data_IF_150401196194
#
_entry.id   IF_150401196194
#
_cell.length_a   1.000
_cell.length_b   1.000
_cell.length_c   1.000
_cell.angle_alpha   90.00
_cell.angle_beta   90.00
_cell.angle_gamma   90.00
#
_symmetry.space_group_name_H-M   'P 1'
#
loop_
_entity.id
_entity.type
_entity.pdbx_description
1 polymer ?
#
# COMPACT_ATOMS: atom_id res chain seq x y z
N UNK A 1 -48.42 23.07 10.39
CA UNK A 1 -47.80 22.00 10.69
C UNK A 1 -46.26 21.68 9.42
N UNK A 2 -44.99 22.71 9.98
CA UNK A 2 -43.93 22.35 8.88
C UNK A 2 -43.20 21.38 8.97
N UNK A 3 -43.03 20.53 7.82
CA UNK A 3 -41.95 19.41 7.44
C UNK A 3 -41.01 19.48 7.62
N UNK A 4 -39.84 18.68 8.20
CA UNK A 4 -38.50 19.50 8.75
C UNK A 4 -37.88 19.40 7.16
N UNK A 5 -36.43 19.82 7.47
CA UNK A 5 -35.70 20.72 6.05
C UNK A 5 -34.40 19.08 6.05
N UNK A 6 -34.30 18.75 5.09
CA UNK A 6 -33.22 17.90 4.73
C UNK A 6 -32.37 18.22 5.72
N UNK A 7 -31.50 17.24 6.09
CA UNK A 7 -30.49 16.94 6.79
C UNK A 7 -28.99 17.11 4.99
N UNK A 8 -28.43 18.15 4.94
CA UNK A 8 -27.45 17.97 4.00
C UNK A 8 -26.19 17.29 4.68
N UNK A 9 -26.31 16.25 4.76
CA UNK A 9 -24.35 15.72 5.08
C UNK A 9 -23.59 16.49 4.25
N UNK A 10 -22.46 17.10 5.01
CA UNK A 10 -21.56 17.36 4.34
C UNK A 10 -20.19 16.67 3.94
N UNK A 11 -20.42 17.21 2.24
CA UNK A 11 -19.27 16.67 1.65
C UNK A 11 -17.72 16.13 3.12
N UNK A 12 -17.27 15.41 3.53
CA UNK A 12 -16.08 15.00 3.94
C UNK A 12 -15.05 15.25 2.84
N UNK A 13 -14.43 16.64 2.74
CA UNK A 13 -13.26 17.06 1.92
C UNK A 13 -12.01 16.39 1.66
N UNK A 14 -11.84 15.96 0.47
CA UNK A 14 -10.14 15.25 0.61
C UNK A 14 -9.64 16.26 1.22
N UNK A 15 -9.01 15.77 1.85
CA UNK A 15 -7.70 16.70 2.78
C UNK A 15 -6.83 17.93 2.04
N UNK A 16 -7.60 18.51 1.79
CA UNK A 16 -6.95 20.25 1.29
C UNK A 16 -6.25 20.57 2.44
N UNK A 17 -5.04 20.33 2.43
CA UNK A 17 -4.11 20.69 3.62
C UNK A 17 -3.65 22.06 3.04
N UNK A 18 -3.41 23.27 4.02
CA UNK A 18 -3.45 24.15 4.00
C UNK A 18 -2.49 24.58 2.64
N UNK A 19 -2.62 25.86 1.99
CA UNK A 19 -2.13 26.25 0.72
C UNK A 19 -0.80 27.37 1.42
N UNK A 20 -0.13 27.25 1.39
CA UNK A 20 0.79 28.33 1.68
C UNK A 20 2.00 27.34 1.49
N UNK A 21 2.89 28.42 0.64
CA UNK A 21 4.02 28.22 -0.32
C UNK A 21 5.04 27.95 0.23
N UNK A 22 5.82 27.81 1.69
CA UNK A 22 7.00 27.57 2.06
C UNK A 22 6.59 26.88 2.99
N UNK A 23 6.06 25.63 3.13
CA UNK A 23 5.44 24.63 3.54
C UNK A 23 5.92 23.14 3.55
N UNK A 24 7.02 22.89 3.92
CA UNK A 24 7.48 21.80 3.92
C UNK A 24 6.95 20.14 3.16
N UNK A 25 5.79 20.57 3.26
CA UNK A 25 4.38 19.62 2.97
C UNK A 25 3.97 19.77 1.75
N UNK A 26 4.59 20.67 1.10
CA UNK A 26 3.81 20.73 -0.54
C UNK A 26 5.29 20.11 -1.36
N UNK A 27 6.48 20.53 -0.75
CA UNK A 27 7.17 19.63 -1.44
C UNK A 27 7.54 17.81 -1.39
N UNK A 28 6.82 17.61 -0.14
CA UNK A 28 6.46 16.27 -0.06
C UNK A 28 5.53 15.94 -0.95
N UNK A 29 4.49 16.62 -1.22
CA UNK A 29 3.32 16.39 -2.33
C UNK A 29 4.05 16.03 -3.22
N UNK A 30 4.30 17.27 -3.89
CA UNK A 30 5.07 17.50 -5.47
C UNK A 30 5.95 16.38 -5.61
N UNK A 31 6.96 15.66 -4.67
CA UNK A 31 7.88 14.31 -5.12
C UNK A 31 6.90 12.93 -5.10
N UNK A 32 5.78 12.63 -4.15
CA UNK A 32 5.05 11.68 -3.95
C UNK A 32 3.95 11.37 -5.21
N UNK A 33 3.48 12.66 -5.58
CA UNK A 33 2.60 12.79 -7.04
C UNK A 33 3.95 12.16 -8.25
N UNK A 34 5.11 13.09 -8.23
CA UNK A 34 6.05 11.99 -9.16
C UNK A 34 6.43 10.73 -8.79
N UNK A 35 6.40 9.99 -7.77
CA UNK A 35 7.07 8.54 -7.61
C UNK A 35 5.30 7.97 -8.48
N UNK A 36 4.40 8.38 -8.00
CA UNK A 36 3.24 7.91 -8.59
C UNK A 36 3.39 7.62 -9.56
N UNK A 37 3.07 8.37 -10.86
CA UNK A 37 3.86 8.34 -12.03
C UNK A 37 5.03 7.53 -11.93
N UNK A 38 6.12 8.08 -11.65
CA UNK A 38 7.20 6.78 -11.98
C UNK A 38 6.38 5.15 -11.63
N UNK A 39 5.87 4.90 -10.58
CA UNK A 39 5.16 3.72 -10.14
C UNK A 39 3.99 3.08 -11.41
N UNK A 40 3.76 4.41 -12.15
CA UNK A 40 2.94 3.35 -12.89
C UNK A 40 3.51 3.46 -14.32
N UNK A 41 4.36 3.87 -14.91
CA UNK A 41 5.75 3.87 -15.79
C UNK A 41 6.00 1.95 -15.77
N UNK A 42 6.70 2.08 -14.27
CA UNK A 42 7.48 0.87 -13.65
C UNK A 42 6.73 -0.08 -14.04
N UNK A 43 5.65 -0.24 -13.65
CA UNK A 43 4.05 -1.40 -14.02
C UNK A 43 4.02 -1.82 -15.08
N UNK A 44 3.85 -0.82 -15.92
CA UNK A 44 3.45 -0.83 -17.58
C UNK A 44 4.94 -1.56 -17.79
N UNK A 45 5.83 -1.56 -17.83
CA UNK A 45 7.13 -2.29 -18.12
C UNK A 45 7.41 -3.69 -17.62
N UNK A 46 6.74 -3.58 -16.33
CA UNK A 46 7.07 -4.99 -15.35
C UNK A 46 5.81 -5.66 -15.95
N UNK A 47 4.72 -5.92 -16.60
CA UNK A 47 3.40 -6.31 -17.05
C UNK A 47 3.72 -6.58 -18.44
N UNK A 48 4.48 -6.11 -19.20
CA UNK A 48 4.88 -6.37 -20.21
C UNK A 48 5.67 -7.34 -20.43
N UNK A 49 6.32 -7.81 -19.46
CA UNK A 49 8.02 -8.87 -19.67
C UNK A 49 7.47 -9.78 -18.91
N UNK A 50 7.82 -11.09 -19.08
CA UNK A 50 8.35 -12.54 -18.65
C UNK A 50 9.52 -12.34 -17.79
N UNK A 51 9.10 -11.54 -16.48
CA UNK A 51 9.91 -11.09 -15.40
C UNK A 51 10.82 -12.43 -15.15
N UNK A 52 10.18 -14.01 -15.16
CA UNK A 52 11.16 -15.07 -13.67
C UNK A 52 11.87 -15.53 -14.83
N UNK A 53 11.77 -15.74 -16.34
CA UNK A 53 12.78 -15.84 -17.70
C UNK A 53 13.75 -14.69 -17.92
N UNK A 54 13.08 -13.55 -17.24
CA UNK A 54 14.66 -12.58 -17.25
C UNK A 54 15.44 -12.44 -15.90
N UNK A 55 14.76 -12.87 -14.93
CA UNK A 55 15.53 -12.58 -13.64
C UNK A 55 14.97 -14.09 -12.82
N UNK A 56 16.34 -15.14 -13.21
CA UNK A 56 16.22 -16.52 -12.11
C UNK A 56 16.81 -16.41 -10.75
N UNK A 57 15.28 -16.93 -10.08
CA UNK A 57 15.70 -16.71 -8.58
C UNK A 57 16.71 -17.41 -8.09
N UNK A 58 17.80 -17.06 -7.31
CA UNK A 58 19.04 -17.00 -6.57
C UNK A 58 19.13 -17.22 -5.01
N UNK A 59 17.59 -17.63 -4.67
CA UNK A 59 17.70 -17.81 -3.09
C UNK A 59 16.54 -18.69 -2.78
N UNK A 60 16.73 -19.08 -1.59
CA UNK A 60 15.33 -19.79 -1.10
C UNK A 60 14.32 -18.70 -0.69
N UNK A 61 12.96 -18.74 -1.50
CA UNK A 61 12.26 -17.96 -0.46
C UNK A 61 11.63 -18.73 0.60
N UNK A 62 11.64 -17.96 1.74
CA UNK A 62 10.95 -18.87 2.85
C UNK A 62 9.30 -19.33 2.77
N UNK A 63 9.17 -20.50 3.38
CA UNK A 63 8.24 -21.64 2.94
C UNK A 63 7.37 -20.18 3.53
N UNK A 64 5.46 -20.45 3.52
CA UNK A 64 4.90 -19.75 3.82
C UNK A 64 4.27 -19.33 4.72
N UNK A 65 5.23 -19.41 6.13
CA UNK A 65 5.15 -19.44 7.25
C UNK A 65 5.41 -17.64 7.82
N UNK A 66 4.76 -17.09 8.15
CA UNK A 66 4.45 -15.68 8.65
C UNK A 66 5.75 -15.40 9.00
N UNK A 67 6.36 -15.88 10.73
CA UNK A 67 7.19 -15.46 10.98
C UNK A 67 8.68 -15.56 10.44
N UNK A 68 9.07 -16.41 9.56
CA UNK A 68 9.99 -16.56 8.32
C UNK A 68 9.99 -15.62 7.14
N UNK A 69 8.79 -15.30 6.74
CA UNK A 69 8.77 -13.93 6.12
C UNK A 69 9.41 -12.89 6.61
N UNK A 70 8.79 -12.65 7.97
CA UNK A 70 8.83 -11.20 8.60
C UNK A 70 10.23 -11.11 8.54
N UNK A 71 11.45 -12.27 8.99
CA UNK A 71 12.61 -12.09 9.31
C UNK A 71 13.29 -11.85 7.68
N UNK A 72 12.67 -12.82 6.91
CA UNK A 72 13.16 -12.52 5.45
C UNK A 72 13.11 -11.24 4.85
N UNK A 73 12.05 -10.58 4.74
CA UNK A 73 11.49 -9.06 4.41
C UNK A 73 12.23 -8.14 5.64
N UNK A 74 12.09 -8.18 6.82
CA UNK A 74 12.17 -7.08 7.72
C UNK A 74 13.69 -7.15 8.38
N UNK A 75 14.64 -8.45 8.59
CA UNK A 75 15.31 -8.53 9.07
C UNK A 75 15.54 -9.00 10.46
N UNK A 76 16.12 -8.54 11.36
CA UNK A 76 16.65 -9.16 12.92
C UNK A 76 15.67 -7.90 13.87
N UNK A 77 16.13 -6.89 13.61
CA UNK A 77 15.66 -5.87 14.31
C UNK A 77 14.30 -5.72 14.62
N UNK A 78 13.69 -5.28 13.18
CA UNK A 78 12.21 -5.53 13.12
C UNK A 78 11.07 -6.55 13.33
N UNK A 79 11.71 -7.80 13.24
CA UNK A 79 11.36 -9.06 13.59
C UNK A 79 11.06 -9.49 15.25
N UNK A 80 12.32 -8.94 15.78
CA UNK A 80 12.40 -8.50 17.53
C UNK A 80 11.34 -7.91 17.94
N UNK A 81 11.23 -6.20 17.25
CA UNK A 81 10.10 -5.40 17.54
C UNK A 81 8.59 -6.14 17.24
N UNK A 82 8.40 -7.51 16.52
CA UNK A 82 7.26 -7.54 16.32
C UNK A 82 6.73 -8.93 16.85
N UNK A 83 7.76 -10.00 17.36
CA UNK A 83 7.67 -10.83 17.79
C UNK A 83 8.15 -11.66 19.31
N UNK A 84 8.96 -10.53 19.31
CA UNK A 84 9.71 -10.69 20.35
C UNK A 84 10.39 -12.15 20.98
N UNK A 85 11.22 -12.64 20.02
CA UNK A 85 11.36 -14.11 19.99
C UNK A 85 12.15 -14.73 21.43
N UNK A 86 11.64 -15.83 21.98
CA UNK A 86 12.57 -16.03 22.91
C UNK A 86 13.98 -16.70 23.25
N UNK A 87 14.04 -17.27 21.63
CA UNK A 87 15.63 -17.62 21.26
C UNK A 87 15.87 -16.70 19.93
N UNK A 88 17.39 -16.98 19.59
CA UNK A 88 17.85 -16.87 18.66
C UNK A 88 18.05 -17.76 17.77
N UNK A 89 17.01 -17.61 16.84
CA UNK A 89 17.12 -18.72 15.54
C UNK A 89 17.99 -18.62 14.55
N UNK A 90 18.70 -19.11 13.95
CA UNK A 90 19.21 -19.43 12.89
C UNK A 90 18.66 -18.86 11.56
N UNK A 91 18.46 -17.86 11.25
CA UNK A 91 17.50 -17.19 10.48
C UNK A 91 18.12 -16.72 9.19
N UNK A 92 18.10 -16.69 7.60
CA UNK A 92 18.84 -16.62 6.78
C UNK A 92 19.11 -15.25 7.00
N UNK A 93 20.39 -15.04 6.07
CA UNK A 93 19.68 -12.99 5.60
C UNK A 93 18.53 -12.33 5.24
N UNK A 94 18.39 -11.36 5.73
CA UNK A 94 17.07 -10.59 4.94
C UNK A 94 17.38 -10.58 3.87
N UNK A 95 16.03 -9.91 3.21
CA UNK A 95 16.72 -9.80 1.40
C UNK A 95 16.10 -8.56 1.18
N UNK A 96 16.11 -8.08 0.29
CA UNK A 96 15.57 -6.46 -0.15
C UNK A 96 14.68 -7.26 -1.58
N UNK A 97 13.53 -6.44 -1.91
CA UNK A 97 12.27 -7.07 -2.55
C UNK A 97 12.93 -6.68 -3.95
N UNK A 98 13.97 -7.57 -4.52
CA UNK A 98 14.57 -7.18 -6.06
C UNK A 98 13.60 -8.00 -6.59
N UNK A 99 13.69 -7.78 -8.02
CA UNK A 99 12.69 -8.69 -9.33
C UNK A 99 13.26 -9.55 -9.56
N UNK A 100 14.23 -10.43 -9.05
CA UNK A 100 14.39 -11.68 -9.24
C UNK A 100 14.21 -12.81 -7.98
N UNK A 101 13.33 -11.71 -6.97
CA UNK A 101 12.46 -12.70 -5.87
C UNK A 101 11.21 -12.34 -5.92
N UNK A 102 11.39 -11.04 -6.38
CA UNK A 102 9.22 -10.52 -6.67
C UNK A 102 8.90 -11.55 -7.69
N UNK A 103 9.28 -11.47 -8.35
CA UNK A 103 8.61 -12.12 -9.86
C UNK A 103 8.28 -13.51 -9.65
N UNK A 104 9.08 -14.32 -8.35
CA UNK A 104 8.56 -15.82 -8.25
C UNK A 104 7.80 -15.97 -7.30
N UNK A 105 7.38 -14.70 -6.70
CA UNK A 105 6.02 -15.26 -5.67
C UNK A 105 4.87 -15.34 -6.85
N UNK A 106 4.10 -16.49 -6.40
CA UNK A 106 2.69 -16.45 -7.47
C UNK A 106 1.68 -14.83 -6.72
N UNK A 107 0.37 -14.48 -7.86
CA UNK A 107 -0.79 -13.61 -7.17
C UNK A 107 -0.87 -13.59 -5.97
N UNK A 108 -1.36 -14.35 -5.14
CA UNK A 108 -1.97 -15.39 -4.02
C UNK A 108 -0.62 -15.23 -2.96
N UNK A 109 0.18 -15.41 -2.90
CA UNK A 109 1.53 -15.41 -2.23
C UNK A 109 1.73 -13.75 -2.32
N UNK A 110 1.70 -12.56 -3.37
CA UNK A 110 1.70 -11.46 -3.08
C UNK A 110 0.55 -10.98 -2.10
N UNK A 111 -0.43 -10.96 -2.61
CA UNK A 111 -1.60 -10.78 -1.64
C UNK A 111 -1.41 -11.00 -0.22
N UNK A 112 -1.49 -12.71 0.36
CA UNK A 112 -0.64 -12.65 1.73
C UNK A 112 0.09 -12.21 2.03
N UNK A 113 1.46 -12.06 1.43
CA UNK A 113 2.45 -11.30 2.02
C UNK A 113 2.26 -9.61 2.42
N UNK A 114 1.39 -8.80 1.10
CA UNK A 114 0.96 -7.63 1.61
C UNK A 114 -0.29 -7.78 3.02
N UNK A 115 -0.80 -8.54 2.72
CA UNK A 115 -1.53 -8.48 4.29
C UNK A 115 -0.77 -8.84 5.31
N UNK A 116 0.54 -9.17 5.80
CA UNK A 116 1.32 -9.57 6.50
C UNK A 116 1.97 -8.35 6.98
N UNK A 117 2.49 -7.46 5.78
CA UNK A 117 3.18 -6.06 6.20
C UNK A 117 2.33 -5.32 6.25
N UNK A 118 1.02 -5.17 5.85
CA UNK A 118 -0.03 -4.27 6.64
C UNK A 118 -0.02 -4.35 7.95
N UNK A 119 -0.16 -5.68 8.96
CA UNK A 119 0.17 -6.21 10.05
C UNK A 119 0.66 -5.42 11.07
N UNK A 120 2.15 -5.68 10.59
CA UNK A 120 3.61 -5.49 10.97
C UNK A 120 3.50 -3.75 10.72
N UNK A 121 2.69 -3.25 10.01
CA UNK A 121 3.00 -1.64 9.45
C UNK A 121 2.22 -1.29 10.76
N UNK A 122 1.01 -1.75 11.30
CA UNK A 122 -0.14 -1.19 11.92
C UNK A 122 0.36 -1.54 13.35
N UNK A 123 1.13 -2.53 13.83
CA UNK A 123 2.26 -2.90 15.14
C UNK A 123 3.47 -2.29 15.59
N UNK A 124 4.00 -1.57 14.10
CA UNK A 124 5.45 -0.68 14.37
C UNK A 124 5.71 0.45 13.26
N UNK A 125 4.55 0.56 12.84
CA UNK A 125 4.67 1.78 12.10
C UNK A 125 5.30 1.47 10.80
N UNK A 126 5.73 2.73 9.44
CA UNK A 126 6.00 2.36 7.65
C UNK A 126 7.60 2.39 7.79
N UNK A 127 8.35 1.55 8.64
CA UNK A 127 9.81 1.45 8.33
C UNK A 127 10.09 1.15 7.10
N UNK A 128 11.01 1.47 6.44
CA UNK A 128 11.73 1.43 5.45
C UNK A 128 11.51 0.20 4.83
N UNK A 129 12.13 -0.56 5.58
CA UNK A 129 11.76 -2.36 4.79
C UNK A 129 10.47 -2.27 4.57
N UNK A 130 9.24 -2.14 5.40
CA UNK A 130 7.90 -2.29 5.24
C UNK A 130 7.98 -1.44 3.68
N UNK A 131 7.84 -0.03 3.46
CA UNK A 131 7.67 0.78 2.67
C UNK A 131 8.23 0.14 1.33
N UNK A 132 9.84 -0.20 1.07
CA UNK A 132 10.26 -0.90 0.19
C UNK A 132 9.50 -2.22 -0.52
N UNK A 133 9.18 -3.25 0.67
CA UNK A 133 8.66 -4.06 0.25
C UNK A 133 6.95 -3.79 -0.11
N UNK A 134 6.26 -3.22 0.24
CA UNK A 134 4.94 -2.63 -0.71
C UNK A 134 5.00 -2.16 -1.35
N UNK A 135 6.28 -1.32 -1.63
CA UNK A 135 6.37 -1.00 -3.21
C UNK A 135 6.29 -1.81 -4.07
N UNK A 136 7.53 -2.70 -4.05
CA UNK A 136 7.71 -3.67 -5.10
C UNK A 136 6.32 -4.40 -5.21
N UNK A 137 5.87 -4.98 -4.16
CA UNK A 137 4.69 -5.90 -4.02
C UNK A 137 3.48 -5.69 -4.80
N UNK A 138 3.21 -4.18 -4.48
CA UNK A 138 2.20 -3.60 -5.60
C UNK A 138 2.47 -3.36 -6.91
N UNK A 139 3.57 -2.99 -7.40
CA UNK A 139 3.86 -2.77 -8.54
C UNK A 139 3.99 -4.37 -9.27
N UNK A 140 4.32 -5.40 -8.91
CA UNK A 140 3.60 -6.71 -9.53
C UNK A 140 2.46 -7.24 -9.30
N UNK A 141 1.61 -6.97 -8.22
CA UNK A 141 0.40 -7.25 -7.88
C UNK A 141 -0.90 -7.15 -9.20
N UNK A 142 -1.22 -7.90 -9.79
CA UNK A 142 -2.14 -7.62 -11.02
C UNK A 142 -3.86 -7.12 -10.18
N UNK A 143 -4.13 -6.64 -10.88
CA UNK A 143 -5.88 -5.58 -10.91
C UNK A 143 -6.75 -6.40 -10.80
N UNK A 144 -6.88 -7.60 -10.94
CA UNK A 144 -8.07 -8.84 -10.79
C UNK A 144 -8.21 -8.78 -9.22
N UNK A 145 -8.08 -7.88 -8.20
CA UNK A 145 -9.31 -7.88 -7.33
C UNK A 145 -10.30 -8.54 -6.78
N UNK A 146 -10.50 -9.51 -5.96
CA UNK A 146 -11.60 -10.09 -5.44
C UNK A 146 -12.28 -8.59 -4.94
N UNK A 147 -13.92 -8.92 -4.01
CA UNK A 147 -14.30 -7.75 -3.54
C UNK A 147 -13.91 -7.84 -1.77
N UNK A 148 -13.02 -8.63 -1.18
CA UNK A 148 -12.38 -9.26 0.06
C UNK A 148 -11.30 -8.68 -0.30
N UNK A 149 -10.71 -8.45 -1.07
CA UNK A 149 -9.21 -7.50 -1.59
C UNK A 149 -9.20 -5.94 -1.94
N UNK A 150 -10.10 -5.78 -2.61
CA UNK A 150 -10.50 -4.44 -2.31
C UNK A 150 -11.00 -3.93 -1.09
N UNK A 151 -11.67 -4.20 -0.39
CA UNK A 151 -12.29 -4.23 0.78
C UNK A 151 -11.29 -3.79 1.63
N UNK A 152 -10.00 -4.46 1.63
CA UNK A 152 -8.58 -4.73 2.00
C UNK A 152 -7.70 -4.02 1.70
N UNK A 153 -7.73 -3.14 0.98
CA UNK A 153 -6.77 -2.13 0.80
C UNK A 153 -7.82 -0.70 0.47
N UNK A 154 -8.60 -0.86 0.95
CA UNK A 154 -9.95 0.37 1.44
C UNK A 154 -9.54 0.52 2.83
N UNK A 155 -9.40 -0.46 3.48
CA UNK A 155 -8.94 -0.39 5.02
C UNK A 155 -7.82 -0.36 5.33
N UNK A 156 -6.97 -0.95 4.43
CA UNK A 156 -5.44 -0.29 4.33
C UNK A 156 -5.15 1.29 4.09
N UNK A 157 -5.82 1.88 2.85
CA UNK A 157 -5.60 3.08 2.75
C UNK A 157 -6.05 4.20 3.85
N UNK A 158 -7.21 3.32 4.44
CA UNK A 158 -7.85 4.65 5.41
C UNK A 158 -6.80 4.55 7.04
N UNK A 159 -6.41 3.02 6.91
CA UNK A 159 -4.99 3.53 8.11
C UNK A 159 -4.01 4.14 8.02
N UNK A 160 -3.52 4.06 6.60
CA UNK A 160 -2.68 4.96 6.16
C UNK A 160 -3.11 6.86 6.50
N UNK A 161 -3.99 6.82 6.03
CA UNK A 161 -4.68 8.06 6.41
C UNK A 161 -4.62 9.05 7.97
N UNK A 162 -5.33 8.05 8.74
CA UNK A 162 -5.05 8.02 9.97
C UNK A 162 -3.53 8.75 10.76
N UNK A 163 -2.80 7.42 10.26
CA UNK A 163 -1.52 7.38 10.65
C UNK A 163 -0.73 8.78 10.01
N UNK A 164 -1.01 9.30 8.70
CA UNK A 164 -0.32 10.25 8.11
C UNK A 164 -0.81 11.66 9.25
N UNK A 165 -2.05 11.89 9.52
CA UNK A 165 -2.64 12.79 10.39
C UNK A 165 -1.75 13.05 11.62
N UNK A 166 -0.97 12.12 12.32
CA UNK A 166 -0.01 11.99 13.40
C UNK A 166 1.36 11.98 13.44
N UNK A 167 1.19 11.43 11.81
CA UNK A 167 3.17 11.19 11.14
C UNK A 167 3.80 12.87 11.34
N UNK A 168 4.37 12.66 12.10
CA UNK A 168 5.63 14.15 11.86
C UNK A 168 7.06 13.89 11.79
N UNK A 169 7.73 12.46 11.30
CA UNK A 169 8.56 12.03 11.22
C UNK A 169 9.43 11.23 10.04
N UNK A 170 10.48 11.30 9.54
CA UNK A 170 10.98 10.16 8.48
C UNK A 170 9.99 9.17 8.01
N UNK A 171 8.99 8.83 8.58
CA UNK A 171 8.24 7.74 8.30
C UNK A 171 6.73 8.68 7.05
N UNK A 172 7.06 9.85 7.24
CA UNK A 172 5.64 10.53 6.58
C UNK A 172 5.90 10.56 4.75
N UNK A 173 6.83 10.45 4.26
CA UNK A 173 7.11 10.02 3.03
C UNK A 173 6.68 8.67 2.53
N UNK A 174 7.38 7.55 3.27
CA UNK A 174 7.44 6.69 2.83
C UNK A 174 5.59 6.10 2.83
N UNK A 175 4.68 6.51 3.36
CA UNK A 175 3.54 6.44 4.56
C UNK A 175 2.49 7.32 3.28
N UNK A 176 3.10 8.16 2.99
CA UNK A 176 2.19 9.16 2.11
C UNK A 176 2.57 8.42 0.51
N UNK A 177 3.56 7.95 0.32
CA UNK A 177 3.51 7.33 -1.29
C UNK A 177 2.57 5.99 -1.23
N UNK A 178 2.78 4.99 0.11
CA UNK A 178 1.83 3.77 -0.08
C UNK A 178 0.68 4.89 -0.32
N UNK A 179 0.01 5.16 0.31
CA UNK A 179 -1.16 5.86 0.75
C UNK A 179 -1.63 6.31 -0.54
N UNK A 180 -1.00 7.10 -1.45
CA UNK A 180 -0.96 7.52 -2.79
C UNK A 180 -1.46 6.70 -3.74
N UNK A 181 -0.46 5.17 -3.68
CA UNK A 181 -0.27 3.95 -4.68
C UNK A 181 -1.48 3.83 -4.81
N UNK A 182 -2.34 3.28 -3.61
CA UNK A 182 -3.40 2.48 -2.65
C UNK A 182 -4.99 2.82 -3.22
N UNK A 183 -4.52 4.62 -2.96
CA UNK A 183 -5.64 5.27 -3.15
C UNK A 183 -6.30 5.67 -4.44
N UNK A 184 -5.06 5.49 -5.64
CA UNK A 184 -4.86 5.96 -6.77
C UNK A 184 -5.05 5.08 -7.95
N UNK A 185 -4.60 4.03 -7.49
CA UNK A 185 -4.42 2.76 -7.89
C UNK A 185 -5.49 1.67 -8.05
N UNK A 186 -5.24 1.27 -6.43
CA UNK A 186 -6.05 -0.02 -6.23
C UNK A 186 -7.85 0.75 -5.56
N UNK A 187 -7.96 1.34 -5.34
CA UNK A 187 -9.41 1.86 -5.04
C UNK A 187 -10.31 2.93 -5.68
N UNK A 188 -9.14 3.18 -6.76
CA UNK A 188 -10.13 4.13 -7.93
C UNK A 188 -11.07 3.84 -8.44
N UNK A 189 -11.27 2.53 -8.89
CA UNK A 189 -12.48 1.64 -9.11
C UNK A 189 -13.91 2.04 -8.73
N UNK A 190 -13.66 2.35 -7.03
CA UNK A 190 -15.30 2.59 -6.19
C UNK A 190 -15.66 4.19 -6.54
N UNK A 191 -14.82 5.00 -7.19
CA UNK A 191 -15.04 6.16 -7.72
C UNK A 191 -16.44 5.49 -9.36
N UNK A 192 -16.44 5.28 -9.97
CA UNK A 192 -16.93 4.63 -11.23
C UNK A 192 -18.04 4.04 -10.81
N UNK A 193 -18.78 3.28 -10.35
CA UNK A 193 -19.55 2.74 -9.60
C UNK A 193 -20.85 3.74 -8.79
N UNK A 194 -20.15 4.65 -8.11
CA UNK A 194 -20.84 5.85 -7.44
C UNK A 194 -21.37 6.52 -8.53
N UNK A 195 -20.73 7.05 -9.51
CA UNK A 195 -21.05 7.53 -10.82
C UNK A 195 -21.82 6.89 -11.57
N UNK A 196 -21.95 5.74 -11.72
CA UNK A 196 -23.07 4.94 -12.65
C UNK A 196 -24.64 5.10 -11.70
N UNK A 197 -25.10 4.62 -10.60
CA UNK A 197 -26.16 5.07 -9.52
C UNK A 197 -25.88 6.52 -9.61
N UNK A 198 -25.29 7.69 -9.64
CA UNK A 198 -25.75 8.91 -9.58
C UNK A 198 -26.30 9.61 -11.29
N UNK A 199 -25.61 8.70 -11.88
CA UNK A 199 -25.98 9.37 -13.24
C UNK A 199 -27.10 8.59 -13.46
N UNK A 200 -27.53 7.32 -12.81
CA UNK A 200 -28.94 6.71 -13.35
C UNK A 200 -29.98 7.39 -12.43
N UNK A 201 -29.76 8.32 -11.11
CA UNK A 201 -30.69 8.61 -10.26
C UNK A 201 -30.91 9.48 -10.74
N UNK A 202 -30.45 10.71 -11.31
CA UNK A 202 -30.53 11.92 -12.09
C UNK A 202 -30.94 12.15 -13.46
N UNK A 203 -31.61 10.45 -14.02
CA UNK A 203 -32.46 10.49 -15.25
C UNK A 203 -33.71 10.45 -15.05
N UNK A 204 -34.51 10.25 -13.94
CA UNK A 204 -35.62 9.99 -13.38
C UNK A 204 -36.51 11.49 -12.49
N UNK A 205 -36.18 12.67 -12.33
CA UNK A 205 -36.26 13.73 -11.90
C UNK A 205 -36.50 15.01 -12.60
#
# INVERSE_FOLDING_TARGET
>A
MLAPAPIMRERKNVLQLPHTKSNPHYEYQARCERLLREFEDTRKILMEQDLQKMYPLNCEISNKDEEKLCYFCLGYDLFCKIYRPRSHHQFMESQDPLLNIVSHFTQNDIMILIKYLHRWFVLIGMENAIAKWLYALLSVLKKDLDEEEERFFETFRDECAERLEDCHSSEAMNLHLIYLIIHNYFCAGMYKIVRHFQALGSMNG
#
